data_IF_433503520137
#
_entry.id   IF_433503520137
#
_cell.length_a   1.000
_cell.length_b   1.000
_cell.length_c   1.000
_cell.angle_alpha   90.00
_cell.angle_beta   90.00
_cell.angle_gamma   90.00
#
_symmetry.space_group_name_H-M   'P 1'
#
loop_
_entity.id
_entity.type
_entity.pdbx_description
1 polymer ?
#
# COMPACT_ATOMS: atom_id res chain seq x y z
N UNK A 1 5.57 4.85 22.64
CA UNK A 1 5.59 5.15 21.38
C UNK A 1 4.91 6.36 21.20
N UNK A 2 5.92 7.31 20.48
CA UNK A 2 5.40 8.25 19.95
C UNK A 2 3.85 8.68 19.24
N UNK A 3 2.27 8.58 19.20
CA UNK A 3 2.00 8.68 18.41
C UNK A 3 2.36 9.96 16.97
N UNK A 4 2.62 8.84 15.99
CA UNK A 4 3.45 9.49 15.07
C UNK A 4 2.11 9.57 14.35
N UNK A 5 1.57 10.76 13.81
CA UNK A 5 0.82 11.25 13.06
C UNK A 5 1.15 11.57 11.86
N UNK A 6 0.73 10.66 10.52
CA UNK A 6 1.25 10.69 9.34
C UNK A 6 0.24 11.72 8.73
N UNK A 7 0.93 12.31 7.14
CA UNK A 7 0.64 13.50 6.81
C UNK A 7 0.81 13.10 4.86
N UNK A 8 -0.81 13.22 4.36
CA UNK A 8 -0.54 13.31 3.13
C UNK A 8 -0.01 14.48 2.32
N UNK A 9 1.08 15.33 2.29
CA UNK A 9 0.36 16.46 1.26
C UNK A 9 0.20 16.10 0.22
N UNK A 10 -0.27 17.30 -0.09
CA UNK A 10 -0.75 17.43 -1.82
C UNK A 10 0.11 18.93 -2.18
N UNK A 11 0.76 18.74 -3.41
CA UNK A 11 1.28 19.54 -4.08
C UNK A 11 0.86 20.94 -4.39
N UNK A 12 -0.51 20.53 -4.61
CA UNK A 12 -1.34 22.25 -4.78
C UNK A 12 -1.77 22.87 -3.64
N UNK A 13 -1.73 22.44 -3.12
CA UNK A 13 -1.71 23.04 -1.45
C UNK A 13 -1.02 23.64 -0.73
N UNK A 14 0.33 23.29 -1.41
CA UNK A 14 1.67 24.07 -0.96
C UNK A 14 1.96 25.56 -1.39
N UNK A 15 2.39 26.34 -1.18
CA UNK A 15 3.28 27.56 -1.54
C UNK A 15 4.53 27.42 -1.38
N UNK A 16 4.82 27.37 -3.15
CA UNK A 16 6.56 27.31 -3.51
C UNK A 16 7.00 28.80 -2.85
N UNK A 17 7.98 28.34 -2.36
CA UNK A 17 8.96 29.91 -1.85
C UNK A 17 9.34 29.91 -3.07
N UNK A 18 9.76 31.24 -3.39
CA UNK A 18 11.20 31.97 -4.79
C UNK A 18 12.26 32.32 -4.01
N UNK A 19 13.15 32.10 -4.73
CA UNK A 19 14.57 32.57 -4.62
C UNK A 19 14.77 34.36 -4.47
N UNK A 20 13.66 34.94 -5.16
CA UNK A 20 13.16 36.03 -4.83
C UNK A 20 12.75 36.90 -3.43
N UNK A 21 12.35 36.05 -2.80
CA UNK A 21 11.52 35.82 -1.65
C UNK A 21 13.06 36.03 -0.55
N UNK A 22 14.26 35.87 -0.57
CA UNK A 22 15.10 36.06 0.38
C UNK A 22 16.14 37.06 0.77
N UNK A 23 15.43 37.41 2.12
CA UNK A 23 16.20 39.35 2.12
C UNK A 23 17.52 39.10 3.02
N UNK A 24 17.90 38.04 3.06
CA UNK A 24 19.62 37.14 3.51
C UNK A 24 21.12 37.70 2.87
N UNK A 25 21.76 37.84 3.36
CA UNK A 25 22.63 37.73 2.93
C UNK A 25 23.36 36.41 2.05
N UNK A 26 24.24 36.26 1.23
CA UNK A 26 24.91 34.82 0.68
C UNK A 26 25.79 34.49 2.04
N UNK A 27 25.92 33.12 2.36
CA UNK A 27 27.08 33.04 2.48
C UNK A 27 28.30 33.06 2.09
N UNK A 28 29.30 33.03 2.78
CA UNK A 28 30.96 33.35 2.50
C UNK A 28 31.34 31.85 2.13
N UNK A 29 31.35 31.33 0.84
CA UNK A 29 32.09 29.87 0.72
C UNK A 29 33.09 29.42 0.07
N UNK A 30 34.16 31.22 0.54
CA UNK A 30 35.20 30.80 0.62
C UNK A 30 36.31 30.89 1.52
N UNK A 31 36.15 31.25 2.43
CA UNK A 31 36.91 31.06 3.73
C UNK A 31 36.39 30.25 4.82
N UNK A 32 36.37 28.88 4.49
CA UNK A 32 35.54 27.82 5.45
C UNK A 32 36.28 26.79 6.09
N UNK A 33 35.98 26.42 7.31
CA UNK A 33 36.69 25.62 8.13
C UNK A 33 35.80 24.06 7.99
N UNK A 34 34.88 24.38 7.26
CA UNK A 34 33.78 23.17 7.22
C UNK A 34 33.75 22.79 5.86
N UNK A 35 32.44 21.37 5.81
CA UNK A 35 31.85 21.49 4.19
C UNK A 35 31.27 22.59 3.62
N UNK A 36 31.25 22.64 2.87
CA UNK A 36 30.54 24.14 1.74
C UNK A 36 29.29 23.08 2.14
N UNK A 37 28.75 22.11 2.30
CA UNK A 37 27.25 21.65 2.37
C UNK A 37 26.90 22.15 3.73
N UNK A 38 27.64 21.78 4.68
CA UNK A 38 27.37 22.35 5.98
C UNK A 38 27.14 23.85 6.22
N UNK A 39 28.00 24.49 5.57
CA UNK A 39 27.73 25.87 6.03
C UNK A 39 26.60 26.74 4.89
N UNK A 40 26.07 25.75 3.56
CA UNK A 40 25.26 26.45 3.34
C UNK A 40 23.82 26.04 4.12
N UNK A 41 23.83 25.15 4.93
CA UNK A 41 22.94 23.89 5.70
C UNK A 41 22.67 24.90 6.90
N UNK A 42 23.82 25.73 7.35
CA UNK A 42 23.66 26.66 8.67
C UNK A 42 22.87 27.74 8.48
N UNK A 43 23.22 28.08 6.86
CA UNK A 43 22.43 29.45 6.63
C UNK A 43 21.10 29.76 6.59
N UNK A 44 21.13 27.98 5.77
CA UNK A 44 19.51 27.92 5.14
C UNK A 44 18.19 27.72 6.46
N UNK A 45 18.98 27.23 7.67
CA UNK A 45 18.81 27.15 9.51
C UNK A 45 18.33 28.19 9.36
N UNK A 46 19.38 29.32 9.39
CA UNK A 46 18.71 30.93 9.86
C UNK A 46 17.98 31.16 8.99
N UNK A 47 17.89 31.09 7.73
CA UNK A 47 17.16 31.67 6.98
C UNK A 47 15.20 30.90 7.66
N UNK A 48 15.21 29.72 7.76
CA UNK A 48 14.12 29.14 8.01
C UNK A 48 13.73 29.53 9.80
N UNK A 49 14.58 30.24 10.24
CA UNK A 49 14.22 30.39 11.84
C UNK A 49 13.86 31.81 11.85
N UNK A 50 14.82 32.72 10.84
CA UNK A 50 14.48 34.32 10.96
C UNK A 50 13.15 34.91 10.32
N UNK A 51 12.98 33.95 9.16
CA UNK A 51 11.86 34.56 8.24
C UNK A 51 10.39 34.50 8.71
N UNK A 52 9.83 35.24 9.10
CA UNK A 52 8.44 35.66 8.86
C UNK A 52 7.56 34.83 7.64
N UNK A 53 8.07 34.97 6.85
CA UNK A 53 7.47 34.31 5.47
C UNK A 53 7.69 32.87 5.14
N UNK A 54 8.65 32.27 5.94
CA UNK A 54 8.83 30.59 6.32
C UNK A 54 7.45 30.15 6.93
N UNK A 55 6.66 30.01 6.31
CA UNK A 55 5.24 29.16 7.06
C UNK A 55 5.86 27.62 7.37
N UNK A 56 5.23 26.96 8.48
CA UNK A 56 5.22 25.63 8.02
C UNK A 56 4.85 25.00 7.11
N UNK A 57 4.64 24.01 6.47
CA UNK A 57 4.21 23.47 5.38
C UNK A 57 4.46 24.14 3.93
N UNK A 58 5.45 25.21 3.77
CA UNK A 58 5.62 25.76 2.84
C UNK A 58 6.61 24.94 1.99
N UNK A 59 6.65 25.30 0.75
CA UNK A 59 7.95 24.33 -0.38
C UNK A 59 8.87 25.29 -0.52
N UNK A 60 10.45 24.61 -0.18
CA UNK A 60 11.34 25.99 -0.42
C UNK A 60 11.55 26.15 -2.16
N UNK A 61 12.43 26.79 -2.24
CA UNK A 61 12.88 26.97 -3.64
C UNK A 61 13.16 26.14 -4.48
N UNK A 62 13.49 25.66 -5.67
CA UNK A 62 13.87 24.70 -6.07
C UNK A 62 15.32 24.08 -6.16
N UNK A 63 15.45 22.90 -6.34
CA UNK A 63 18.00 22.72 -6.21
C UNK A 63 17.87 23.16 -6.82
N UNK A 64 17.61 23.50 -8.41
CA UNK A 64 18.39 24.09 -9.55
C UNK A 64 18.80 25.91 -8.86
N UNK A 65 17.13 26.26 -8.63
CA UNK A 65 17.48 28.13 -8.49
C UNK A 65 18.28 27.92 -7.15
N UNK A 66 18.23 27.67 -5.81
CA UNK A 66 18.77 27.36 -5.09
C UNK A 66 20.51 27.68 -5.66
N UNK A 67 21.05 26.29 -6.07
CA UNK A 67 22.12 26.05 -6.69
C UNK A 67 22.75 27.65 -7.80
N UNK A 68 22.33 27.64 -8.37
CA UNK A 68 21.91 29.18 -9.19
C UNK A 68 22.50 30.45 -8.77
N UNK A 69 21.51 30.61 -7.35
CA UNK A 69 21.59 31.40 -6.41
C UNK A 69 22.60 31.73 -5.89
N UNK A 70 23.19 30.59 -5.41
CA UNK A 70 24.73 30.01 -4.42
C UNK A 70 25.80 30.02 -5.37
N UNK A 71 25.72 29.88 -6.20
CA UNK A 71 26.82 29.39 -7.27
C UNK A 71 27.64 28.19 -7.05
N UNK A 72 26.73 27.02 -6.78
CA UNK A 72 27.47 25.78 -6.22
C UNK A 72 26.51 24.40 -6.60
N UNK A 73 27.51 23.48 -6.43
CA UNK A 73 26.71 22.40 -7.97
C UNK A 73 25.26 21.87 -6.96
N UNK A 74 24.24 21.54 -8.06
CA UNK A 74 23.10 20.53 -7.22
C UNK A 74 23.19 19.99 -6.05
N UNK A 75 24.69 18.94 -6.45
CA UNK A 75 24.36 17.67 -5.49
C UNK A 75 24.97 18.41 -4.14
N UNK A 76 25.55 19.47 -4.09
CA UNK A 76 26.27 20.39 -2.93
C UNK A 76 24.78 20.66 -2.28
N UNK A 77 23.77 21.62 -2.92
CA UNK A 77 22.54 21.73 -2.30
C UNK A 77 21.74 20.33 -1.93
N UNK A 78 21.47 19.47 -2.69
CA UNK A 78 21.47 17.98 -2.07
C UNK A 78 21.70 17.59 -0.59
N UNK A 79 23.23 17.63 -0.78
CA UNK A 79 23.30 17.23 0.70
C UNK A 79 23.21 18.33 1.46
N UNK A 80 23.40 19.57 1.35
CA UNK A 80 22.80 20.56 2.65
C UNK A 80 21.18 20.38 2.96
N UNK A 81 20.44 20.16 1.95
CA UNK A 81 19.16 19.72 2.41
C UNK A 81 18.69 18.87 2.92
N UNK A 82 19.68 17.69 2.82
CA UNK A 82 19.83 16.21 3.68
C UNK A 82 20.30 16.59 5.12
N UNK A 83 21.50 17.72 5.13
CA UNK A 83 21.83 17.62 6.88
C UNK A 83 20.61 18.17 7.50
N UNK A 84 19.85 19.55 7.03
CA UNK A 84 18.89 19.91 7.57
C UNK A 84 17.36 19.08 7.56
N UNK A 85 17.42 18.08 6.82
CA UNK A 85 16.48 17.30 7.36
C UNK A 85 16.52 15.91 8.25
N UNK A 86 17.92 15.88 8.38
CA UNK A 86 18.53 14.77 9.46
C UNK A 86 18.27 15.71 10.75
N UNK A 87 18.44 16.81 11.28
CA UNK A 87 18.11 17.83 11.98
C UNK A 87 16.46 18.30 12.36
N UNK A 88 15.92 17.48 11.19
CA UNK A 88 14.39 17.96 11.42
C UNK A 88 13.94 18.79 11.36
N UNK A 89 14.69 20.23 10.39
CA UNK A 89 14.33 21.33 10.15
C UNK A 89 13.33 21.37 8.76
N UNK A 90 13.25 20.14 7.38
CA UNK A 90 12.63 19.94 6.45
C UNK A 90 11.98 18.41 6.11
N UNK A 91 11.17 18.12 5.29
CA UNK A 91 11.21 16.47 4.49
C UNK A 91 10.92 17.08 3.30
N UNK A 92 11.70 15.84 2.77
CA UNK A 92 12.17 16.04 0.79
C UNK A 92 10.87 14.87 1.15
N UNK A 93 9.98 15.17 -0.09
CA UNK A 93 9.30 14.08 -0.76
C UNK A 93 9.15 14.18 -2.60
N UNK A 94 9.74 13.17 -2.84
CA UNK A 94 9.69 12.73 -4.53
C UNK A 94 8.76 13.67 -5.13
N UNK A 95 9.06 14.36 -6.64
CA UNK A 95 7.83 15.19 -6.89
C UNK A 95 7.43 16.42 -6.94
N UNK A 96 7.40 16.01 -5.16
CA UNK A 96 6.55 17.34 -4.72
C UNK A 96 7.64 18.24 -4.44
N UNK A 97 9.17 17.94 -3.92
CA UNK A 97 9.97 18.94 -3.20
C UNK A 97 10.72 19.00 -2.03
N UNK A 98 11.25 20.04 -1.02
CA UNK A 98 11.62 19.86 0.54
C UNK A 98 10.62 20.76 0.97
N UNK A 99 9.88 20.54 2.06
CA UNK A 99 8.53 21.02 2.95
C UNK A 99 9.52 21.73 4.31
N UNK A 100 9.14 22.55 4.11
CA UNK A 100 9.60 23.24 5.83
C UNK A 100 8.45 22.42 7.54
N UNK A 101 8.91 21.64 8.02
CA UNK A 101 8.19 21.27 9.15
C UNK A 101 7.93 21.97 10.20
N UNK A 102 6.84 21.90 10.53
CA UNK A 102 6.67 22.86 11.66
C UNK A 102 6.89 21.97 13.09
N UNK A 103 8.40 23.00 13.94
CA UNK A 103 8.91 22.63 14.92
C UNK A 103 7.94 22.34 16.17
N UNK A 104 6.80 23.18 16.28
CA UNK A 104 5.92 23.20 17.29
C UNK A 104 4.89 21.63 17.69
N UNK A 105 4.89 21.08 16.43
CA UNK A 105 4.24 19.92 15.95
C UNK A 105 4.63 19.13 15.80
N UNK A 106 6.36 18.86 16.65
CA UNK A 106 7.49 18.00 16.16
C UNK A 106 6.95 16.50 15.99
N UNK A 107 5.24 15.90 15.95
CA UNK A 107 4.91 14.63 15.70
C UNK A 107 4.63 14.66 14.18
N UNK A 108 4.64 15.08 13.17
CA UNK A 108 3.74 15.04 11.95
C UNK A 108 5.53 14.49 11.25
N UNK A 109 4.85 13.49 10.30
CA UNK A 109 5.96 13.12 9.75
C UNK A 109 5.43 12.51 8.30
N UNK A 110 6.08 12.87 7.19
CA UNK A 110 5.53 12.04 5.99
C UNK A 110 5.82 10.27 5.95
N UNK A 111 4.85 9.78 5.88
CA UNK A 111 5.51 8.25 5.39
C UNK A 111 6.30 8.03 4.48
N UNK A 112 7.77 7.20 4.85
CA UNK A 112 8.78 6.74 3.40
C UNK A 112 9.24 5.96 3.60
N UNK A 113 9.30 5.01 2.59
CA UNK A 113 9.97 3.56 2.54
C UNK A 113 11.21 3.49 3.05
N UNK A 114 11.75 2.39 4.03
CA UNK A 114 13.15 2.56 4.69
C UNK A 114 13.62 2.98 3.85
N UNK A 115 14.68 3.99 3.64
CA UNK A 115 15.90 4.05 2.48
C UNK A 115 16.97 2.94 2.83
N UNK A 116 18.03 3.21 1.73
CA UNK A 116 18.96 2.04 1.97
C UNK A 116 20.09 2.98 2.98
N UNK A 117 20.19 4.19 3.21
CA UNK A 117 20.94 4.51 4.10
C UNK A 117 20.54 3.71 5.90
N UNK A 118 19.47 4.37 5.99
CA UNK A 118 19.11 2.97 7.58
C UNK A 118 19.30 2.20 7.51
N UNK A 119 19.09 1.02 6.37
CA UNK A 119 19.36 0.26 6.77
C UNK A 119 21.21 0.12 7.09
N UNK A 120 21.84 0.53 5.96
CA UNK A 120 23.35 0.75 6.14
C UNK A 120 23.33 1.27 7.59
N UNK A 121 22.51 2.52 8.14
CA UNK A 121 23.44 3.14 9.54
C UNK A 121 22.67 2.12 10.66
N UNK A 122 21.53 1.35 10.88
CA UNK A 122 21.74 -0.33 11.84
C UNK A 122 22.43 -0.81 11.39
N UNK A 123 22.89 -1.36 10.46
CA UNK A 123 23.89 -2.33 10.24
C UNK A 123 25.44 -1.84 10.88
N UNK A 124 25.69 -0.63 10.82
CA UNK A 124 26.93 0.24 11.36
C UNK A 124 26.87 -0.40 12.49
N UNK A 125 25.49 0.44 13.34
CA UNK A 125 25.61 0.22 14.66
C UNK A 125 25.29 -0.85 15.43
N UNK A 126 25.31 -2.28 14.50
CA UNK A 126 25.17 -3.85 14.40
C UNK A 126 26.79 -3.74 15.02
N UNK A 127 27.02 -3.55 13.72
CA UNK A 127 28.62 -3.89 13.58
C UNK A 127 29.75 -3.05 14.75
N UNK A 128 28.90 -2.11 15.10
CA UNK A 128 29.60 -1.50 16.65
C UNK A 128 29.51 -2.35 17.69
N UNK A 129 28.41 -2.69 17.92
CA UNK A 129 27.97 -3.55 19.35
C UNK A 129 29.01 -4.90 19.05
N UNK A 130 28.45 -5.70 18.03
CA UNK A 130 29.66 -7.10 17.24
C UNK A 130 30.62 -6.60 17.98
N UNK A 131 31.58 -5.95 17.46
CA UNK A 131 32.86 -5.94 17.40
C UNK A 131 33.16 -4.77 19.09
N UNK A 132 32.20 -4.25 20.05
CA UNK A 132 32.53 -4.26 21.04
C UNK A 132 33.40 -2.41 21.26
N UNK A 133 33.50 -2.01 20.02
CA UNK A 133 34.19 -0.65 20.19
C UNK A 133 33.74 0.24 21.58
N UNK A 134 34.80 1.16 21.76
CA UNK A 134 34.85 1.62 22.70
C UNK A 134 34.68 3.42 22.69
N UNK A 135 34.15 4.34 23.79
CA UNK A 135 33.71 5.61 23.41
C UNK A 135 35.51 5.88 23.28
N UNK A 136 35.81 6.69 22.19
CA UNK A 136 37.09 7.48 21.74
C UNK A 136 37.65 6.53 20.77
N UNK A 137 36.91 5.50 20.63
CA UNK A 137 38.03 4.51 19.75
C UNK A 137 38.02 4.69 18.19
N UNK A 138 38.77 4.85 17.52
CA UNK A 138 38.74 4.94 15.93
C UNK A 138 38.27 4.07 15.09
N UNK A 139 37.24 4.02 14.39
CA UNK A 139 36.42 3.15 13.57
C UNK A 139 37.08 3.00 11.92
N UNK A 140 37.48 1.90 11.68
CA UNK A 140 38.22 1.34 10.18
C UNK A 140 37.52 2.41 9.18
N UNK A 141 37.93 3.02 8.17
CA UNK A 141 37.88 3.62 6.74
C UNK A 141 36.71 2.96 6.00
N UNK A 142 35.55 4.10 5.93
CA UNK A 142 34.42 3.69 5.45
C UNK A 142 34.39 2.53 4.17
N UNK A 143 35.37 2.87 3.49
CA UNK A 143 35.56 1.51 2.48
C UNK A 143 35.77 0.20 2.95
N UNK A 144 36.32 -0.27 4.39
CA UNK A 144 36.65 -1.66 4.82
C UNK A 144 35.12 -1.74 5.64
N UNK A 145 34.51 -0.85 6.80
CA UNK A 145 33.58 -1.19 6.88
C UNK A 145 32.34 -1.82 6.02
N UNK A 146 32.19 -0.73 4.43
CA UNK A 146 30.76 -0.68 3.35
C UNK A 146 31.50 -2.64 3.05
N UNK A 147 32.36 -2.68 2.91
CA UNK A 147 33.45 -4.62 2.65
C UNK A 147 32.96 -5.36 3.17
N UNK A 148 32.77 -5.35 4.53
CA UNK A 148 31.98 -5.73 6.06
C UNK A 148 30.32 -6.21 5.95
N UNK A 149 30.18 -5.06 5.81
CA UNK A 149 28.60 -4.90 5.51
C UNK A 149 27.65 -5.22 4.80
N UNK A 150 28.66 -5.46 3.41
CA UNK A 150 27.99 -5.53 1.82
C UNK A 150 27.46 -4.71 1.54
N UNK A 151 27.86 -3.36 1.56
CA UNK A 151 26.90 -2.16 1.36
C UNK A 151 28.00 -1.54 0.57
N UNK A 152 27.13 -0.08 -0.48
CA UNK A 152 28.10 0.68 -0.91
C UNK A 152 28.71 1.72 -0.51
N UNK A 153 30.26 1.72 -0.45
CA UNK A 153 30.38 2.66 -0.13
C UNK A 153 30.13 4.12 0.01
N UNK A 154 29.48 4.79 -0.86
CA UNK A 154 28.80 6.04 -1.08
C UNK A 154 27.54 5.91 -0.10
N UNK A 155 26.63 4.78 0.21
CA UNK A 155 25.82 4.49 1.37
C UNK A 155 26.81 4.80 2.69
N UNK A 156 27.12 3.59 2.85
CA UNK A 156 27.75 3.90 3.86
C UNK A 156 28.54 5.35 4.54
N UNK A 157 29.20 5.99 4.10
CA UNK A 157 30.05 7.19 3.54
C UNK A 157 28.60 8.36 4.15
N UNK A 158 27.41 8.58 3.61
CA UNK A 158 26.27 8.90 4.26
C UNK A 158 25.91 8.69 5.33
N UNK A 159 25.86 7.64 5.87
CA UNK A 159 25.38 6.70 6.66
C UNK A 159 26.10 7.19 8.41
N UNK A 160 27.71 7.09 7.94
CA UNK A 160 28.78 8.13 9.02
C UNK A 160 28.70 9.16 8.85
N UNK A 161 27.90 9.97 7.94
CA UNK A 161 28.06 11.59 8.03
C UNK A 161 26.44 11.36 8.79
N UNK A 162 25.13 10.81 8.76
CA UNK A 162 24.54 10.94 9.61
C UNK A 162 24.31 10.40 11.16
N UNK A 163 25.56 9.35 11.47
CA UNK A 163 25.69 8.93 12.63
C UNK A 163 26.49 10.01 13.77
N UNK A 164 27.30 11.12 12.67
CA UNK A 164 28.03 12.59 13.37
C UNK A 164 26.91 13.27 13.57
N UNK A 165 26.10 13.70 12.53
CA UNK A 165 24.94 14.80 13.18
C UNK A 165 24.06 14.18 14.56
N UNK A 166 24.00 12.98 14.39
CA UNK A 166 23.42 12.23 15.28
C UNK A 166 24.30 12.05 16.67
N UNK A 167 25.43 12.79 17.03
CA UNK A 167 26.39 12.93 17.76
C UNK A 167 27.08 11.03 18.09
N UNK A 168 26.68 10.29 17.45
CA UNK A 168 27.10 9.21 17.71
C UNK A 168 28.65 8.88 17.14
N UNK A 169 28.88 9.17 16.35
CA UNK A 169 30.50 9.42 15.34
C UNK A 169 30.80 10.91 15.56
N UNK A 170 32.04 11.11 15.49
CA UNK A 170 32.51 12.38 15.21
C UNK A 170 33.77 12.37 14.46
N UNK A 171 33.66 12.99 13.20
CA UNK A 171 34.48 13.45 12.09
C UNK A 171 36.03 14.16 12.42
N UNK A 172 36.80 13.97 12.33
CA UNK A 172 37.74 14.46 12.47
C UNK A 172 38.14 14.83 11.17
N UNK A 173 38.76 16.17 11.33
CA UNK A 173 39.44 16.61 9.21
C UNK A 173 40.65 17.16 9.62
N UNK A 174 41.19 17.37 10.56
CA UNK A 174 42.62 18.55 10.63
C UNK A 174 43.77 17.63 10.81
N UNK A 175 44.03 16.47 10.66
CA UNK A 175 45.26 15.84 10.55
C UNK A 175 45.38 14.59 9.66
N UNK A 176 46.32 14.66 8.48
CA UNK A 176 46.46 13.12 7.72
C UNK A 176 46.45 11.61 8.41
N UNK A 177 47.45 11.94 10.24
CA UNK A 177 47.27 10.63 10.70
C UNK A 177 46.25 10.88 11.37
N UNK A 178 44.81 11.50 11.61
CA UNK A 178 44.42 11.93 12.53
C UNK A 178 42.72 11.71 11.80
N UNK A 179 42.70 11.63 10.45
CA UNK A 179 41.24 11.72 9.93
C UNK A 179 40.90 10.58 9.91
N UNK A 180 39.48 10.21 10.38
CA UNK A 180 38.70 9.26 10.60
C UNK A 180 37.32 9.72 11.57
N UNK A 181 36.50 8.82 11.25
CA UNK A 181 35.24 8.33 12.69
C UNK A 181 36.11 7.93 13.79
N UNK A 182 35.51 8.55 15.11
CA UNK A 182 35.67 8.11 16.07
C UNK A 182 34.31 7.63 17.09
N UNK A 183 34.29 6.74 17.39
CA UNK A 183 32.95 6.80 18.41
C UNK A 183 33.35 7.84 19.19
N UNK A 184 31.74 8.26 19.61
CA UNK A 184 31.75 9.35 20.65
C UNK A 184 30.70 8.73 22.10
N UNK A 185 30.02 8.03 20.97
CA UNK A 185 28.72 7.15 21.97
C UNK A 185 28.29 5.88 21.59
N UNK A 186 28.24 4.94 22.76
CA UNK A 186 27.80 3.70 22.58
C UNK A 186 26.41 3.21 22.66
N UNK A 187 25.68 4.48 23.07
CA UNK A 187 24.26 4.15 24.06
C UNK A 187 23.25 4.81 22.41
N UNK A 188 23.10 3.32 22.40
CA UNK A 188 22.40 3.76 20.82
C UNK A 188 21.77 2.37 20.80
N UNK A 189 20.22 2.46 20.59
CA UNK A 189 18.63 1.48 19.70
C UNK A 189 19.33 0.87 18.46
N UNK A 190 19.04 -0.31 18.87
CA UNK A 190 18.95 -1.22 17.24
C UNK A 190 17.97 -1.25 17.12
N UNK A 191 17.46 -0.61 15.85
CA UNK A 191 15.42 -1.51 15.85
C UNK A 191 16.14 -2.72 14.80
N UNK A 192 15.51 -3.81 15.24
CA UNK A 192 15.42 -4.85 14.67
C UNK A 192 14.45 -4.86 13.45
N UNK A 193 13.69 -4.51 13.23
CA UNK A 193 12.40 -3.83 12.13
C UNK A 193 13.39 -3.53 11.21
N UNK A 194 14.60 -3.30 10.71
CA UNK A 194 14.72 -2.26 9.72
C UNK A 194 15.83 -2.72 8.99
N UNK A 195 16.00 -4.25 8.90
CA UNK A 195 17.25 -4.77 8.44
C UNK A 195 16.57 -5.24 6.68
N UNK A 196 15.62 -5.13 6.68
CA UNK A 196 15.10 -5.10 5.00
C UNK A 196 14.75 -3.74 4.47
N UNK A 197 14.52 -3.96 3.10
CA UNK A 197 13.96 -2.93 2.38
C UNK A 197 12.49 -2.53 2.74
N UNK A 198 11.93 -2.82 3.65
CA UNK A 198 10.15 -2.42 3.89
C UNK A 198 9.85 -1.40 2.96
N UNK A 199 8.80 -1.78 1.63
CA UNK A 199 8.06 -0.80 0.93
C UNK A 199 6.82 -0.08 1.85
N UNK A 200 6.59 0.85 0.82
CA UNK A 200 5.95 1.50 1.61
C UNK A 200 3.95 0.72 1.91
N UNK A 201 4.25 0.13 1.35
CA UNK A 201 2.85 -0.55 1.08
C UNK A 201 3.10 -1.76 2.23
N UNK A 202 4.16 -2.38 2.31
CA UNK A 202 4.23 -3.23 3.67
C UNK A 202 4.23 -2.45 4.78
N UNK A 203 4.84 -1.42 5.03
CA UNK A 203 4.68 -0.61 6.32
C UNK A 203 2.91 -0.27 6.23
N UNK A 204 2.22 -0.09 5.24
CA UNK A 204 0.31 -0.32 5.32
C UNK A 204 -0.19 -1.54 5.47
N UNK A 205 0.45 -2.65 4.92
CA UNK A 205 -0.22 -3.71 5.31
C UNK A 205 0.44 -4.07 7.04
N UNK A 206 1.32 -3.76 7.97
CA UNK A 206 1.45 -4.14 9.12
C UNK A 206 0.68 -2.98 9.48
N UNK A 207 0.24 -1.98 9.29
CA UNK A 207 -0.64 -0.63 10.09
C UNK A 207 -1.92 -1.48 9.68
N UNK A 208 -2.06 -2.37 8.76
CA UNK A 208 -3.76 -2.57 8.50
C UNK A 208 -3.95 -3.83 9.12
N UNK A 209 -2.83 -4.77 9.42
CA UNK A 209 -3.04 -6.04 9.88
C UNK A 209 -3.12 -5.62 11.56
N UNK A 210 -2.69 -4.70 12.38
CA UNK A 210 -2.88 -3.86 13.64
C UNK A 210 -4.51 -3.56 14.08
N UNK A 211 -4.63 -3.05 12.55
CA UNK A 211 -6.21 -2.03 12.59
C UNK A 211 -7.22 -3.38 12.62
N UNK A 212 -6.80 -4.69 11.83
CA UNK A 212 -7.84 -5.28 11.87
C UNK A 212 -7.88 -6.31 13.04
N UNK A 213 -6.47 -6.44 13.69
CA UNK A 213 -6.60 -6.80 15.19
C UNK A 213 -7.51 -6.42 16.23
N UNK A 214 -7.18 -5.24 16.06
CA UNK A 214 -7.80 -4.13 17.23
C UNK A 214 -9.57 -3.74 17.41
N UNK A 215 -9.72 -3.76 16.23
CA UNK A 215 -11.34 -3.38 15.51
C UNK A 215 -12.12 -4.36 14.99
N UNK A 216 -11.70 -5.08 14.36
CA UNK A 216 -11.84 -5.93 13.46
C UNK A 216 -12.58 -7.72 13.65
N UNK A 217 -13.46 -8.32 14.10
CA UNK A 217 -13.92 -9.47 13.84
C UNK A 217 -14.37 -10.30 12.81
N UNK A 218 -13.83 -11.60 12.33
CA UNK A 218 -14.18 -12.57 11.53
C UNK A 218 -15.79 -12.55 11.20
N UNK A 219 -15.56 -12.12 9.78
CA UNK A 219 -17.24 -11.92 8.98
C UNK A 219 -17.62 -10.44 8.67
N UNK A 220 -16.60 -9.26 9.57
CA UNK A 220 -16.70 -7.94 9.55
C UNK A 220 -16.36 -7.38 7.94
N UNK A 221 -16.98 -6.23 8.03
CA UNK A 221 -16.51 -6.14 6.18
C UNK A 221 -15.75 -4.52 6.77
N UNK A 222 -14.77 -4.53 5.64
CA UNK A 222 -14.02 -3.45 6.04
C UNK A 222 -14.40 -1.93 5.74
N UNK A 223 -13.50 -0.90 6.42
CA UNK A 223 -14.18 0.11 5.82
C UNK A 223 -13.82 0.74 4.57
N UNK A 224 -14.60 1.34 3.74
CA UNK A 224 -14.28 1.89 2.39
C UNK A 224 -12.82 2.45 2.08
N UNK A 225 -12.36 2.33 0.94
CA UNK A 225 -10.47 2.55 0.24
C UNK A 225 -10.47 4.19 0.93
N UNK A 226 -11.58 5.04 0.97
CA UNK A 226 -11.20 6.55 1.28
C UNK A 226 -11.43 6.49 2.82
N UNK A 227 -11.89 5.69 3.55
CA UNK A 227 -12.03 6.40 4.96
C UNK A 227 -10.73 5.62 5.20
N UNK A 228 -10.21 4.64 4.85
CA UNK A 228 -8.63 4.07 5.15
C UNK A 228 -7.67 4.92 5.03
N UNK A 229 -7.98 5.59 3.78
CA UNK A 229 -7.00 6.70 3.40
C UNK A 229 -7.04 8.09 4.07
N UNK A 230 -7.74 8.32 4.64
CA UNK A 230 -8.11 9.29 5.76
C UNK A 230 -7.85 9.18 6.90
N UNK A 231 -7.89 8.04 7.54
CA UNK A 231 -7.18 7.01 8.88
C UNK A 231 -5.62 7.21 8.19
N UNK A 232 -4.98 6.39 7.79
CA UNK A 232 -3.84 5.84 7.26
C UNK A 232 -3.04 6.99 7.16
N UNK A 233 -3.56 7.72 6.31
CA UNK A 233 -2.72 9.60 5.55
C UNK A 233 -2.04 8.69 4.60
N UNK A 234 -3.01 7.69 3.89
CA UNK A 234 -2.04 7.34 2.93
C UNK A 234 -2.66 7.16 1.59
N UNK A 235 -2.03 6.78 0.02
CA UNK A 235 -2.74 6.92 -0.80
C UNK A 235 -3.94 6.16 -1.04
N UNK A 236 -4.85 6.02 -1.94
CA UNK A 236 -5.86 5.00 -1.94
C UNK A 236 -5.62 3.78 -2.88
N UNK A 237 -4.18 4.13 -3.68
CA UNK A 237 -3.74 3.29 -4.38
C UNK A 237 -2.91 2.20 -3.96
N UNK A 238 -2.23 2.77 -2.97
CA UNK A 238 -1.01 2.32 -1.94
C UNK A 238 -2.08 1.38 -1.08
N UNK A 239 -3.43 1.43 -0.38
CA UNK A 239 -4.21 0.82 0.46
C UNK A 239 -4.68 -0.16 -0.45
N UNK A 240 -5.03 0.34 -1.61
CA UNK A 240 -5.80 -0.80 -2.31
C UNK A 240 -4.28 -1.95 -2.92
N UNK A 241 -3.02 -1.70 -2.86
CA UNK A 241 -2.16 -2.61 -3.15
C UNK A 241 -1.94 -3.66 -2.13
N UNK A 242 -2.22 -2.83 -0.58
CA UNK A 242 -2.08 -3.57 0.44
C UNK A 242 -2.88 -4.27 0.87
N UNK A 243 -4.53 -3.91 0.33
CA UNK A 243 -5.49 -4.85 0.76
C UNK A 243 -5.07 -5.99 -0.48
N UNK A 244 -4.80 -5.71 -1.35
CA UNK A 244 -4.70 -6.88 -2.43
C UNK A 244 -3.65 -8.28 -2.21
N UNK A 245 -2.87 -7.39 -1.53
CA UNK A 245 -1.78 -8.08 -0.57
C UNK A 245 -2.22 -9.34 0.09
N UNK A 246 -3.29 -8.44 1.54
CA UNK A 246 -3.84 -8.91 2.29
C UNK A 246 -5.21 -10.44 1.99
N UNK A 247 -5.15 -10.05 0.53
CA UNK A 247 -6.69 -10.99 -0.41
C UNK A 247 -5.79 -12.21 -0.51
N UNK A 248 -4.28 -11.93 -1.03
CA UNK A 248 -3.91 -12.99 -1.03
C UNK A 248 -3.36 -13.69 -0.55
N UNK A 249 -2.76 -13.03 1.17
CA UNK A 249 -2.50 -14.16 2.17
C UNK A 249 -3.76 -14.65 2.67
N UNK A 250 -5.36 -14.48 2.15
CA UNK A 250 -6.18 -14.99 2.60
C UNK A 250 -6.76 -14.56 4.05
N UNK A 251 -6.71 -13.19 4.10
CA UNK A 251 -7.35 -12.48 5.66
C UNK A 251 -8.23 -11.77 5.22
N UNK A 252 -8.12 -11.68 4.06
CA UNK A 252 -9.83 -10.88 3.75
C UNK A 252 -10.05 -11.44 2.54
N UNK A 253 -11.26 -11.33 2.02
CA UNK A 253 -12.28 -11.74 1.03
C UNK A 253 -12.82 -10.56 0.53
N UNK A 254 -12.65 -10.28 -0.75
CA UNK A 254 -13.24 -9.41 -1.74
C UNK A 254 -14.22 -9.74 -2.14
N UNK A 255 -16.02 -9.38 -2.34
CA UNK A 255 -16.76 -9.71 -2.66
C UNK A 255 -17.35 -8.45 -3.80
N UNK A 256 -17.58 -8.59 -4.64
CA UNK A 256 -18.63 -7.58 -5.50
C UNK A 256 -20.07 -6.95 -5.45
N UNK A 257 -20.31 -6.10 -5.40
CA UNK A 257 -21.73 -5.34 -4.82
C UNK A 257 -21.35 -4.62 -3.34
N UNK A 258 -22.33 -4.95 -2.98
CA UNK A 258 -22.90 -4.16 -1.48
C UNK A 258 -21.88 -4.84 -0.57
N UNK A 259 -21.69 -6.11 -0.71
CA UNK A 259 -20.75 -6.79 0.58
C UNK A 259 -19.56 -6.12 0.84
N UNK A 260 -18.37 -5.82 -0.19
CA UNK A 260 -17.36 -5.27 0.23
C UNK A 260 -16.29 -6.37 -0.01
N UNK A 261 -15.24 -5.84 0.96
CA UNK A 261 -14.59 -6.56 1.50
C UNK A 261 -14.59 -7.00 3.07
N UNK A 262 -14.73 -8.48 2.90
CA UNK A 262 -14.84 -8.69 4.42
C UNK A 262 -13.73 -9.32 5.04
N UNK A 263 -13.97 -9.33 6.50
CA UNK A 263 -12.58 -10.70 7.22
C UNK A 263 -12.21 -11.97 7.31
N UNK A 264 -12.07 -12.26 6.62
CA UNK A 264 -11.95 -13.83 6.68
C UNK A 264 -11.02 -14.59 7.89
N UNK A 265 -10.38 -13.79 8.37
CA UNK A 265 -9.43 -14.41 9.00
C UNK A 265 -8.70 -13.16 10.27
N UNK A 266 -8.32 -13.12 11.58
CA UNK A 266 -7.54 -12.89 11.84
C UNK A 266 -5.91 -12.62 12.02
N UNK A 267 -5.63 -11.87 11.23
CA UNK A 267 -4.15 -11.97 10.93
C UNK A 267 -2.65 -13.11 12.02
N UNK A 268 -2.97 -13.18 13.03
CA UNK A 268 -2.43 -14.37 14.28
C UNK A 268 -2.99 -15.25 14.48
N UNK A 269 -4.08 -15.66 13.94
CA UNK A 269 -4.81 -16.81 14.17
C UNK A 269 -4.51 -18.23 13.29
N UNK A 270 -3.91 -19.49 13.26
CA UNK A 270 -3.44 -20.33 12.29
C UNK A 270 -4.21 -20.81 11.89
N UNK A 271 -5.92 -20.36 11.98
CA UNK A 271 -6.62 -21.23 11.28
C UNK A 271 -7.19 -21.13 10.13
N UNK A 272 -6.41 -22.21 9.06
CA UNK A 272 -6.61 -22.30 7.69
C UNK A 272 -8.04 -22.35 7.17
N UNK A 273 -8.67 -20.91 6.98
CA UNK A 273 -9.69 -21.04 5.91
C UNK A 273 -10.15 -21.44 4.89
N UNK A 274 -9.94 -22.75 4.71
CA UNK A 274 -10.23 -23.52 3.24
C UNK A 274 -11.47 -22.79 3.28
N UNK A 275 -11.88 -22.45 1.70
CA UNK A 275 -13.18 -21.96 1.02
C UNK A 275 -13.24 -23.37 0.60
N UNK A 276 -14.87 -23.90 1.72
CA UNK A 276 -15.48 -24.86 1.05
C UNK A 276 -16.01 -24.85 -0.18
N UNK A 277 -16.07 -23.54 -0.83
CA UNK A 277 -16.35 -23.43 -2.40
C UNK A 277 -15.35 -23.19 -3.36
N UNK A 278 -13.95 -22.92 -3.07
CA UNK A 278 -12.65 -23.51 -3.81
C UNK A 278 -11.96 -24.67 -3.52
N UNK A 279 -12.40 -25.80 -2.55
CA UNK A 279 -11.44 -26.88 -2.40
C UNK A 279 -11.70 -27.77 -3.65
N UNK A 280 -10.26 -28.34 -3.55
CA UNK A 280 -10.33 -29.37 -4.79
C UNK A 280 -11.43 -30.45 -4.77
N UNK A 281 -12.12 -30.47 -3.46
CA UNK A 281 -12.90 -31.70 -2.97
C UNK A 281 -14.30 -31.09 -2.96
N UNK A 282 -14.70 -29.94 -3.54
CA UNK A 282 -15.69 -29.44 -3.50
C UNK A 282 -16.72 -30.51 -4.58
N UNK A 283 -17.91 -31.13 -4.13
CA UNK A 283 -18.88 -31.73 -5.24
C UNK A 283 -19.10 -30.73 -6.14
N UNK A 284 -18.88 -31.70 -7.34
CA UNK A 284 -18.30 -30.83 -8.74
C UNK A 284 -20.30 -30.49 -8.86
N UNK A 285 -20.96 -30.48 -8.34
CA UNK A 285 -22.57 -29.87 -8.33
C UNK A 285 -22.39 -28.36 -7.96
N UNK A 286 -21.55 -28.47 -6.87
CA UNK A 286 -21.64 -27.46 -6.01
C UNK A 286 -20.44 -26.31 -6.81
N UNK A 287 -19.69 -26.49 -7.41
CA UNK A 287 -18.61 -25.58 -7.89
C UNK A 287 -18.65 -25.33 -9.24
N UNK A 288 -19.43 -26.03 -10.04
CA UNK A 288 -19.03 -25.38 -11.40
C UNK A 288 -20.32 -24.38 -12.15
N UNK A 289 -21.66 -24.42 -11.14
CA UNK A 289 -22.73 -23.67 -11.71
C UNK A 289 -22.49 -21.87 -11.27
N UNK A 290 -22.61 -21.56 -12.09
CA UNK A 290 -22.43 -19.99 -11.73
C UNK A 290 -23.62 -19.42 -11.32
N UNK A 291 -23.79 -19.25 -10.22
CA UNK A 291 -25.22 -18.62 -9.58
C UNK A 291 -25.95 -18.50 -10.46
N UNK A 292 -26.01 -17.39 -11.35
CA UNK A 292 -26.82 -17.29 -12.50
C UNK A 292 -27.56 -18.05 -13.48
N UNK A 293 -26.65 -19.15 -13.66
CA UNK A 293 -27.03 -20.98 -14.40
C UNK A 293 -27.94 -21.51 -13.44
N UNK A 294 -27.71 -21.59 -12.03
CA UNK A 294 -28.58 -22.34 -11.12
C UNK A 294 -29.34 -21.52 -11.64
N UNK A 295 -29.77 -20.46 -11.35
CA UNK A 295 -31.00 -19.76 -11.46
C UNK A 295 -32.11 -19.41 -12.39
N UNK A 296 -31.20 -19.64 -13.60
CA UNK A 296 -31.70 -20.08 -15.17
C UNK A 296 -32.64 -21.18 -14.90
N UNK A 297 -31.87 -22.09 -14.86
CA UNK A 297 -32.34 -23.95 -14.75
C UNK A 297 -33.28 -24.00 -13.54
N UNK A 298 -33.58 -23.16 -12.54
CA UNK A 298 -34.62 -23.03 -12.04
C UNK A 298 -35.65 -22.42 -11.92
N UNK A 299 -35.59 -21.67 -12.63
CA UNK A 299 -36.78 -20.77 -13.48
C UNK A 299 -37.29 -21.72 -14.80
N UNK A 300 -36.88 -22.06 -15.50
CA UNK A 300 -36.77 -23.39 -16.80
C UNK A 300 -37.54 -24.52 -16.20
N UNK A 301 -37.17 -24.98 -14.74
CA UNK A 301 -38.50 -25.99 -14.07
C UNK A 301 -39.41 -25.27 -13.43
N UNK A 302 -39.52 -24.20 -13.11
CA UNK A 302 -40.63 -23.87 -12.78
C UNK A 302 -42.06 -23.24 -14.25
N UNK A 303 -41.14 -23.01 -14.58
CA UNK A 303 -42.07 -22.68 -16.09
C UNK A 303 -42.32 -24.18 -17.02
N UNK A 304 -41.54 -24.84 -16.74
CA UNK A 304 -42.59 -26.27 -16.89
C UNK A 304 -42.95 -27.09 -16.25
N UNK A 305 -43.13 -26.67 -14.82
CA UNK A 305 -43.86 -27.50 -14.03
C UNK A 305 -45.22 -26.44 -13.77
N UNK A 306 -45.28 -25.43 -13.58
CA UNK A 306 -46.45 -24.56 -13.47
C UNK A 306 -46.97 -23.68 -13.90
N UNK A 307 -46.35 -23.47 -15.61
CA UNK A 307 -46.91 -22.37 -16.80
C UNK A 307 -47.17 -22.81 -17.81
N UNK A 308 -48.06 -22.70 -18.46
CA UNK A 308 -48.67 -22.86 -19.92
C UNK A 308 -48.05 -21.93 -21.04
N UNK A 309 -48.51 -22.18 -22.15
CA UNK A 309 -47.82 -21.18 -23.46
C UNK A 309 -48.65 -20.07 -23.09
N UNK A 310 -47.97 -18.49 -22.83
CA UNK A 310 -48.86 -17.66 -23.04
C UNK A 310 -49.00 -17.21 -21.58
N UNK A 311 -48.98 -17.90 -20.47
CA UNK A 311 -48.84 -17.51 -19.46
C UNK A 311 -47.90 -16.19 -19.00
N UNK A 312 -48.44 -15.06 -17.80
CA UNK A 312 -47.82 -14.49 -17.56
C UNK A 312 -46.91 -14.68 -16.19
N UNK A 313 -45.76 -14.58 -16.29
CA UNK A 313 -44.74 -15.06 -15.06
C UNK A 313 -44.91 -13.54 -14.57
N UNK A 314 -44.39 -13.71 -12.94
CA UNK A 314 -44.07 -13.16 -11.79
C UNK A 314 -43.18 -11.75 -12.24
N UNK A 315 -43.14 -10.94 -11.57
CA UNK A 315 -42.21 -9.52 -11.76
C UNK A 315 -40.83 -9.75 -11.57
N UNK A 316 -40.10 -8.79 -12.37
CA UNK A 316 -38.46 -9.56 -12.18
C UNK A 316 -38.25 -9.27 -10.32
N UNK A 317 -39.10 -8.12 -9.62
CA UNK A 317 -39.32 -7.84 -8.28
C UNK A 317 -39.80 -8.88 -7.05
N UNK A 318 -40.92 -9.32 -7.46
CA UNK A 318 -41.63 -10.45 -6.94
C UNK A 318 -40.55 -11.91 -6.99
N UNK A 319 -40.44 -12.20 -7.95
CA UNK A 319 -39.74 -13.17 -8.00
C UNK A 319 -38.47 -13.03 -7.56
N UNK A 320 -37.80 -11.67 -7.16
CA UNK A 320 -36.60 -11.74 -6.14
C UNK A 320 -36.66 -11.58 -5.26
N UNK A 321 -37.93 -11.53 -4.59
CA UNK A 321 -38.30 -11.59 -2.76
C UNK A 321 -38.50 -12.99 -2.79
N UNK A 322 -38.83 -13.80 -3.90
CA UNK A 322 -39.81 -15.07 -3.63
C UNK A 322 -37.97 -15.89 -3.89
N UNK A 323 -37.17 -15.85 -4.62
CA UNK A 323 -35.68 -16.21 -4.78
C UNK A 323 -34.58 -15.95 -3.80
N UNK A 324 -34.80 -14.59 -2.61
CA UNK A 324 -34.08 -13.94 -2.19
C UNK A 324 -32.55 -13.50 -3.24
N UNK A 325 -32.75 -13.26 -4.37
CA UNK A 325 -32.41 -12.97 -5.18
C UNK A 325 -31.95 -11.97 -6.35
N UNK A 326 -30.47 -11.35 -6.19
CA UNK A 326 -30.64 -9.95 -6.88
C UNK A 326 -31.67 -10.00 -8.17
N UNK A 327 -32.18 -8.36 -8.43
CA UNK A 327 -32.75 -8.22 -8.97
C UNK A 327 -32.31 -8.72 -10.70
N UNK A 328 -30.67 -8.14 -10.50
CA UNK A 328 -29.81 -7.99 -11.69
C UNK A 328 -30.10 -9.75 -12.02
N UNK A 329 -29.81 -10.60 -11.22
CA UNK A 329 -29.75 -11.92 -11.86
C UNK A 329 -30.95 -12.29 -12.43
N UNK A 330 -32.14 -12.46 -12.02
CA UNK A 330 -33.51 -12.59 -12.72
C UNK A 330 -33.46 -11.63 -14.04
N UNK A 331 -33.29 -10.50 -13.88
CA UNK A 331 -33.34 -10.15 -15.36
C UNK A 331 -32.36 -10.46 -16.32
N UNK A 332 -30.93 -11.16 -15.90
CA UNK A 332 -30.13 -11.37 -16.64
C UNK A 332 -30.95 -13.00 -17.02
N UNK A 333 -31.37 -13.96 -16.28
CA UNK A 333 -32.08 -14.62 -16.76
C UNK A 333 -32.98 -14.86 -17.78
N UNK A 334 -33.87 -14.03 -17.09
CA UNK A 334 -35.02 -13.74 -18.16
C UNK A 334 -34.51 -13.32 -19.69
N UNK A 335 -33.80 -12.46 -19.41
CA UNK A 335 -33.28 -12.05 -20.40
C UNK A 335 -32.60 -13.07 -21.41
N UNK A 336 -31.71 -14.33 -20.67
CA UNK A 336 -31.26 -15.81 -21.34
C UNK A 336 -32.42 -16.26 -22.11
N UNK A 337 -33.50 -17.29 -21.31
CA UNK A 337 -34.47 -17.74 -21.52
C UNK A 337 -35.39 -17.10 -22.67
N UNK A 338 -35.34 -15.60 -22.83
CA UNK A 338 -36.01 -14.78 -24.03
C UNK A 338 -34.82 -14.75 -25.22
N UNK A 339 -33.61 -14.85 -25.37
CA UNK A 339 -32.87 -15.38 -26.10
C UNK A 339 -32.76 -16.58 -26.72
N UNK A 340 -33.26 -17.61 -25.67
CA UNK A 340 -33.49 -19.22 -26.03
C UNK A 340 -34.79 -19.34 -26.33
N UNK A 341 -35.47 -18.60 -26.84
CA UNK A 341 -36.92 -18.53 -27.53
C UNK A 341 -37.71 -18.89 -26.08
N UNK A 342 -37.76 -19.26 -25.05
CA UNK A 342 -39.17 -19.64 -24.12
C UNK A 342 -39.70 -18.46 -23.74
N UNK A 343 -39.33 -17.28 -23.94
CA UNK A 343 -40.07 -15.92 -23.05
C UNK A 343 -39.71 -14.48 -24.21
N UNK A 344 -40.60 -14.01 -23.88
CA UNK A 344 -41.12 -12.58 -24.53
C UNK A 344 -41.57 -11.39 -23.50
N UNK A 345 -40.87 -10.15 -24.05
CA UNK A 345 -40.79 -9.10 -23.33
C UNK A 345 -42.25 -8.27 -23.73
N UNK A 346 -43.14 -8.06 -23.32
CA UNK A 346 -44.51 -6.83 -23.67
C UNK A 346 -44.06 -5.83 -23.24
N UNK A 347 -44.27 -4.76 -23.64
CA UNK A 347 -44.38 -3.23 -23.33
C UNK A 347 -45.91 -2.88 -22.95
N UNK A 348 -46.29 -2.19 -21.94
CA UNK A 348 -47.73 -1.59 -21.93
C UNK A 348 -47.84 -1.42 -20.53
N UNK A 349 -49.34 -1.15 -20.37
CA UNK A 349 -50.22 -1.13 -19.17
C UNK A 349 -50.51 -2.38 -18.99
N UNK A 350 -50.38 -3.28 -19.51
CA UNK A 350 -50.63 -4.65 -19.42
C UNK A 350 -49.03 -5.95 -19.84
N UNK A 351 -48.09 -5.00 -19.83
CA UNK A 351 -46.79 -5.22 -20.28
C UNK A 351 -46.66 -6.74 -18.96
N UNK A 352 -45.78 -7.33 -19.69
CA UNK A 352 -45.02 -8.39 -18.42
C UNK A 352 -44.05 -9.64 -19.57
N UNK A 353 -44.04 -10.46 -18.67
CA UNK A 353 -43.13 -11.36 -18.96
C UNK A 353 -43.59 -12.66 -19.59
N UNK A 354 -44.00 -13.01 -20.70
CA UNK A 354 -44.98 -14.20 -21.63
C UNK A 354 -44.08 -15.67 -21.86
N UNK A 355 -44.62 -16.64 -21.30
CA UNK A 355 -44.08 -17.78 -22.00
C UNK A 355 -44.16 -18.10 -23.20
N UNK A 356 -43.26 -18.48 -24.19
CA UNK A 356 -43.79 -18.68 -25.42
C UNK A 356 -43.42 -19.88 -25.71
N UNK A 357 -42.71 -20.62 -25.49
CA UNK A 357 -42.49 -22.22 -25.42
C UNK A 357 -41.72 -22.61 -23.85
N UNK A 358 -42.30 -24.05 -24.05
CA UNK A 358 -42.15 -25.19 -23.26
C UNK A 358 -40.23 -25.41 -22.89
N UNK A 359 -39.58 -25.39 -22.16
CA UNK A 359 -38.34 -25.62 -22.43
C UNK A 359 -38.65 -27.53 -21.81
N UNK A 360 -37.47 -27.91 -23.07
CA UNK A 360 -37.35 -29.65 -22.52
C UNK A 360 -36.16 -29.89 -21.57
N UNK A 361 -37.04 -30.68 -20.71
CA UNK A 361 -35.90 -31.33 -19.34
C UNK A 361 -35.05 -32.44 -19.37
N UNK A 362 -33.66 -31.85 -19.89
CA UNK A 362 -32.45 -33.02 -20.27
C UNK A 362 -32.81 -34.21 -19.57
N UNK A 363 -33.40 -34.43 -18.78
CA UNK A 363 -33.67 -35.86 -18.20
C UNK A 363 -33.98 -37.10 -19.57
N UNK A 364 -34.29 -36.67 -20.51
CA UNK A 364 -34.17 -37.76 -21.62
C UNK A 364 -33.26 -38.15 -22.17
N UNK A 365 -31.87 -37.53 -22.03
CA UNK A 365 -30.79 -38.07 -22.64
C UNK A 365 -30.79 -39.65 -22.34
N UNK A 366 -30.63 -39.92 -20.60
CA UNK A 366 -30.11 -41.09 -20.34
C UNK A 366 -30.76 -42.53 -20.32
N UNK A 367 -32.23 -42.16 -21.05
CA UNK A 367 -33.16 -43.23 -21.24
C UNK A 367 -33.03 -43.62 -22.59
N UNK A 368 -32.09 -42.92 -24.08
CA UNK A 368 -31.44 -44.19 -24.79
C UNK A 368 -30.31 -44.86 -24.94
N UNK A 369 -29.55 -44.27 -23.51
CA UNK A 369 -28.17 -44.76 -23.40
C UNK A 369 -28.42 -46.38 -22.51
N UNK A 370 -29.07 -46.91 -21.90
CA UNK A 370 -29.83 -47.60 -21.40
C UNK A 370 -30.75 -48.76 -22.15
N UNK A 371 -31.04 -48.76 -23.18
CA UNK A 371 -31.40 -49.26 -24.19
C UNK A 371 -30.99 -49.92 -25.20
N UNK A 372 -29.65 -50.24 -25.21
CA UNK A 372 -28.48 -50.62 -25.75
C UNK A 372 -27.74 -52.26 -25.53
N UNK A 373 -28.32 -52.99 -25.78
CA UNK A 373 -27.81 -54.14 -24.66
C UNK A 373 -25.93 -54.51 -25.53
N UNK A 374 -25.53 -54.08 -26.50
CA UNK A 374 -24.90 -54.47 -27.36
C UNK A 374 -23.71 -53.82 -26.84
N UNK A 375 -23.78 -52.61 -26.03
CA UNK A 375 -22.42 -51.79 -25.26
C UNK A 375 -21.95 -52.44 -23.92
N UNK A 376 -22.94 -52.77 -23.19
CA UNK A 376 -23.32 -53.60 -22.03
C UNK A 376 -21.95 -54.44 -21.82
N UNK A 377 -21.96 -55.47 -22.72
CA UNK A 377 -21.09 -56.48 -22.86
C UNK A 377 -19.06 -56.05 -22.83
N UNK A 378 -18.98 -55.18 -23.08
CA UNK A 378 -17.52 -54.59 -22.98
C UNK A 378 -16.71 -54.68 -22.19
N UNK A 379 -17.30 -54.86 -20.81
CA UNK A 379 -16.80 -54.22 -19.59
C UNK A 379 -16.64 -55.80 -18.57
N UNK A 380 -16.88 -56.98 -19.39
CA UNK A 380 -16.88 -57.38 -18.75
C UNK A 380 -15.44 -58.54 -19.54
N UNK A 381 -14.46 -58.33 -19.22
CA UNK A 381 -13.08 -59.53 -18.97
C UNK A 381 -11.84 -58.29 -18.51
#
# INVERSE_FOLDING_TARGET
MKEVKYVLPQKSSLKQLKVSDIELDLPDLKNITESKAIAIAKWLMNWIDNDSNVKPNSLLPSKPDLAYLLGVSIGTIQNSLRYIEDLGYVESKQCIGTIVRDRKSSGTCIRKLTSKREITINAIKKYILDKKFKAGQQLPSARNISAQIGCSANTTRLALEYLDTAGILEHKFKNANESGWTVKSVDFTCDEAADSNITLVKKVEEDLKNYISQNLKVGDKMPAHADLSLELSVSIKTIHDALKTLIDEGILLARRGRYGTTVTRIPNDKSVYEKKETSIFAQAQDTAFYYYEKTQNHIKKMIAQNYEIGAKLPSIIELSKELDLSPNTIRKAFHNLAKEGYLAFSRGRYGGTFVIDIPEMEEQAFKWLAVNPKYAEVYKN
#
